data_IF_580273927241
#
_entry.id   IF_580273927241
#
_cell.length_a   1.000
_cell.length_b   1.000
_cell.length_c   1.000
_cell.angle_alpha   90.00
_cell.angle_beta   90.00
_cell.angle_gamma   90.00
#
_symmetry.space_group_name_H-M   'P 1'
#
loop_
_entity.id
_entity.type
_entity.pdbx_description
1 polymer ?
#
# COMPACT_ATOMS: atom_id res chain seq x y z
N UNK A 1 7.70 9.96 -9.42
CA UNK A 1 7.14 9.76 -8.48
C UNK A 1 5.60 11.07 -8.08
N UNK A 2 4.57 10.35 -7.28
CA UNK A 2 3.52 11.28 -7.61
C UNK A 2 4.11 12.23 -6.28
N UNK A 3 3.18 13.18 -6.39
CA UNK A 3 3.13 14.64 -5.46
C UNK A 3 1.71 14.12 -4.50
N UNK A 4 2.18 13.46 -3.13
CA UNK A 4 1.29 13.98 -2.05
C UNK A 4 1.18 14.66 -0.92
N UNK A 5 -0.07 15.49 -0.98
CA UNK A 5 -0.01 16.30 0.14
C UNK A 5 -0.90 15.83 1.39
N UNK A 6 -0.36 15.76 2.39
CA UNK A 6 -1.60 15.19 3.87
C UNK A 6 -1.43 16.39 4.88
N UNK A 7 -2.68 16.64 4.60
CA UNK A 7 -3.17 18.08 5.62
C UNK A 7 -3.79 17.49 7.00
N UNK A 8 -3.36 17.38 8.44
CA UNK A 8 -4.09 17.43 9.50
C UNK A 8 -3.78 18.37 9.93
N UNK A 9 -4.60 18.80 11.23
CA UNK A 9 -4.27 20.17 12.34
C UNK A 9 -3.09 19.60 13.38
N UNK A 10 -3.38 18.46 13.69
CA UNK A 10 -2.62 18.26 14.73
C UNK A 10 -0.81 17.71 13.97
N UNK A 11 0.32 18.65 14.55
CA UNK A 11 1.15 18.18 14.57
C UNK A 11 1.81 16.90 14.28
N UNK A 12 2.04 16.39 15.22
CA UNK A 12 2.03 14.99 15.54
C UNK A 12 1.47 14.47 14.85
N UNK A 13 0.20 14.16 14.55
CA UNK A 13 0.35 12.91 13.70
C UNK A 13 -0.22 13.44 12.08
N UNK A 14 0.22 14.64 11.38
CA UNK A 14 0.36 14.64 10.37
C UNK A 14 1.78 13.97 10.02
N UNK A 15 2.61 14.45 10.88
CA UNK A 15 4.22 14.40 10.62
C UNK A 15 4.36 12.66 11.04
N UNK A 16 3.64 11.96 12.15
CA UNK A 16 3.89 10.56 12.07
C UNK A 16 3.13 10.13 10.63
N UNK A 17 2.07 10.41 10.29
CA UNK A 17 1.43 9.58 9.27
C UNK A 17 2.44 9.96 8.01
N UNK A 18 3.08 10.90 7.80
CA UNK A 18 4.11 11.62 6.70
C UNK A 18 5.62 10.47 6.75
N UNK A 19 6.00 10.00 8.31
CA UNK A 19 7.27 9.15 8.06
C UNK A 19 6.90 7.55 8.55
N UNK A 20 5.43 7.30 9.14
CA UNK A 20 5.39 6.04 9.19
C UNK A 20 5.18 5.26 8.54
N UNK A 21 4.84 5.21 7.06
CA UNK A 21 4.38 4.53 5.69
C UNK A 21 5.66 4.97 5.17
N UNK A 22 6.02 3.96 4.28
CA UNK A 22 6.57 3.76 3.25
C UNK A 22 6.44 4.32 1.87
N UNK A 23 6.45 5.71 1.71
CA UNK A 23 5.47 6.43 1.03
C UNK A 23 6.77 6.55 -0.48
N UNK A 24 7.29 6.37 -0.33
CA UNK A 24 8.61 6.37 -1.40
C UNK A 24 8.36 5.21 -2.66
N UNK A 25 8.52 4.31 -1.41
CA UNK A 25 7.76 2.81 -2.43
C UNK A 25 6.78 2.11 -2.42
N UNK A 26 5.71 3.20 -2.44
CA UNK A 26 4.59 3.35 -3.27
C UNK A 26 4.84 3.91 -4.27
N UNK A 27 5.43 4.93 -4.07
CA UNK A 27 5.60 5.92 -5.45
C UNK A 27 5.27 7.09 -5.08
N UNK A 28 5.06 7.89 -3.80
CA UNK A 28 4.42 9.12 -3.46
C UNK A 28 5.56 9.89 -2.81
N UNK A 29 5.91 11.16 -3.47
CA UNK A 29 6.67 12.44 -2.84
C UNK A 29 5.95 12.87 -1.65
N UNK A 30 6.12 12.67 0.00
CA UNK A 30 5.08 13.52 0.71
C UNK A 30 5.74 14.90 0.65
N UNK A 31 4.30 15.52 1.14
CA UNK A 31 4.58 16.83 2.15
C UNK A 31 3.32 17.14 2.73
N UNK A 32 3.63 17.79 4.13
CA UNK A 32 2.69 17.76 4.96
C UNK A 32 1.89 19.23 5.36
N UNK A 33 1.17 19.12 6.04
CA UNK A 33 0.66 20.94 6.41
C UNK A 33 -0.26 20.10 7.63
N UNK A 34 -0.14 21.19 8.94
CA UNK A 34 -1.26 21.65 9.67
C UNK A 34 -1.95 22.66 9.78
N UNK A 35 -2.08 23.18 8.77
CA UNK A 35 -3.03 24.45 8.30
C UNK A 35 -2.97 23.81 7.28
N UNK A 36 -4.60 24.12 7.05
CA UNK A 36 -5.51 23.66 5.52
C UNK A 36 -5.49 24.83 4.48
N UNK A 37 -5.01 26.41 5.13
CA UNK A 37 -4.98 27.29 4.47
C UNK A 37 -3.79 27.23 3.69
N UNK A 38 -2.24 27.17 4.39
CA UNK A 38 -1.43 26.47 3.75
C UNK A 38 -1.02 25.87 2.63
N UNK A 39 -1.69 24.64 3.05
CA UNK A 39 -1.82 23.37 1.90
C UNK A 39 -2.63 24.09 0.78
N UNK A 40 -3.55 24.51 1.02
CA UNK A 40 -4.51 24.85 -0.30
C UNK A 40 -3.99 26.11 -0.88
N UNK A 41 -2.79 27.10 -0.47
CA UNK A 41 -1.77 27.86 -1.46
C UNK A 41 -0.77 26.73 -2.23
N UNK A 42 -0.34 25.56 -1.33
CA UNK A 42 0.92 25.25 -1.72
C UNK A 42 0.08 24.22 -3.21
N UNK A 43 -1.04 23.67 -2.52
CA UNK A 43 -1.37 22.84 -3.81
C UNK A 43 -1.92 23.84 -4.95
N UNK A 44 -2.77 24.86 -4.87
CA UNK A 44 -2.71 26.04 -6.16
C UNK A 44 -1.09 26.44 -6.74
N UNK A 45 -0.31 26.23 -6.29
CA UNK A 45 0.93 26.88 -7.15
C UNK A 45 1.64 25.74 -7.23
N UNK A 46 1.72 24.44 -6.80
CA UNK A 46 3.01 23.04 -7.26
C UNK A 46 1.50 21.91 -7.71
N UNK A 47 2.26 20.79 -8.32
CA UNK A 47 1.48 19.94 -9.27
C UNK A 47 1.17 18.85 -8.04
N UNK A 48 0.17 19.26 -7.73
CA UNK A 48 -0.21 18.05 -6.34
C UNK A 48 -0.82 17.18 -6.93
N UNK A 49 -0.91 15.49 -6.99
CA UNK A 49 -1.44 14.58 -7.30
C UNK A 49 -2.52 13.97 -6.63
N UNK A 50 -2.41 13.72 -5.45
CA UNK A 50 -3.44 13.30 -3.94
C UNK A 50 -3.37 14.62 -3.31
N UNK A 51 -4.19 14.37 -2.60
CA UNK A 51 -4.57 15.04 -1.52
C UNK A 51 -5.37 14.31 -0.29
N UNK A 52 -4.11 14.43 0.85
CA UNK A 52 -4.95 13.54 2.33
C UNK A 52 -5.32 14.37 3.09
N UNK A 53 -6.87 14.39 3.38
CA UNK A 53 -6.52 15.79 4.53
C UNK A 53 -7.88 15.51 5.61
N UNK A 54 -7.31 15.55 7.31
CA UNK A 54 -8.47 15.13 8.09
C UNK A 54 -9.33 16.29 7.50
N UNK A 55 -11.03 16.14 7.99
CA UNK A 55 -12.08 16.18 7.65
C UNK A 55 -12.46 17.53 9.08
N UNK A 56 -11.78 17.26 10.42
CA UNK A 56 -12.08 18.06 11.18
C UNK A 56 -11.16 19.54 11.43
N UNK A 57 -10.84 19.78 11.23
CA UNK A 57 -9.54 20.92 10.87
C UNK A 57 -10.12 22.67 11.61
N UNK A 58 -9.26 23.15 12.17
CA UNK A 58 -9.84 25.09 12.38
C UNK A 58 -9.59 25.64 11.29
N UNK A 59 -9.98 26.80 11.05
CA UNK A 59 -9.72 27.56 9.69
C UNK A 59 -10.87 27.28 8.71
N UNK A 60 -10.40 26.04 8.18
CA UNK A 60 -11.22 25.47 7.30
C UNK A 60 -11.24 24.01 7.39
N UNK A 61 -12.43 23.27 6.94
CA UNK A 61 -12.33 21.94 7.14
C UNK A 61 -12.62 21.10 6.04
N UNK A 62 -11.90 19.65 6.15
CA UNK A 62 -11.31 18.94 4.76
C UNK A 62 -12.44 19.16 3.94
N UNK A 63 -13.54 18.98 4.10
CA UNK A 63 -14.98 19.22 2.93
C UNK A 63 -14.70 20.30 2.31
N UNK A 64 -14.67 21.57 2.71
CA UNK A 64 -14.36 23.12 2.20
C UNK A 64 -13.05 23.00 1.42
N UNK A 65 -11.78 22.20 1.74
CA UNK A 65 -11.12 22.13 1.28
C UNK A 65 -10.59 21.51 -0.20
N UNK A 66 -11.54 20.43 -0.16
CA UNK A 66 -11.83 19.74 -1.07
C UNK A 66 -12.81 20.18 -2.39
N UNK A 67 -13.85 21.24 -1.76
CA UNK A 67 -14.53 21.90 -2.58
C UNK A 67 -13.92 22.75 -3.40
N UNK A 68 -13.19 23.18 -2.53
CA UNK A 68 -12.22 24.60 -3.00
C UNK A 68 -10.83 23.63 -4.35
N UNK A 69 -11.26 22.70 -4.61
CA UNK A 69 -10.21 21.64 -5.29
C UNK A 69 -10.94 20.94 -6.18
N UNK A 70 -12.32 20.84 -6.30
CA UNK A 70 -13.29 20.26 -7.54
C UNK A 70 -13.11 20.04 -8.81
N UNK A 71 -12.82 21.31 -9.67
CA UNK A 71 -12.07 21.46 -10.65
C UNK A 71 -10.88 20.88 -11.09
N UNK A 72 -10.17 20.43 -10.02
CA UNK A 72 -8.67 20.44 -10.43
C UNK A 72 -8.44 18.23 -10.37
N UNK A 73 -7.80 18.21 -11.13
CA UNK A 73 -7.71 16.67 -11.28
C UNK A 73 -6.85 16.17 -9.88
N UNK A 74 -6.74 16.37 -9.07
CA UNK A 74 -6.08 15.97 -7.69
C UNK A 74 -7.17 14.89 -7.04
N UNK A 75 -6.81 13.55 -6.52
CA UNK A 75 -7.19 12.47 -6.29
C UNK A 75 -7.57 12.79 -4.49
N UNK A 76 -8.66 12.91 -4.09
CA UNK A 76 -8.54 13.38 -2.63
C UNK A 76 -8.82 11.95 -1.58
N UNK A 77 -8.82 11.65 -0.23
CA UNK A 77 -8.57 10.73 0.25
C UNK A 77 -9.09 11.71 2.19
N UNK A 78 -10.19 11.66 2.47
CA UNK A 78 -10.51 11.55 4.08
C UNK A 78 -9.87 10.69 4.78
N UNK A 79 -9.79 11.33 5.90
CA UNK A 79 -8.53 10.84 7.35
C UNK A 79 -10.43 11.24 8.64
N UNK A 80 -10.68 10.63 9.24
CA UNK A 80 -11.37 11.25 10.32
C UNK A 80 -11.28 10.35 11.60
N UNK A 81 -11.60 10.96 12.54
CA UNK A 81 -11.82 9.97 13.70
C UNK A 81 -12.81 9.48 13.98
N UNK A 82 -14.01 10.27 13.49
CA UNK A 82 -15.41 9.18 13.61
C UNK A 82 -15.91 9.16 12.49
N UNK A 83 -17.28 8.15 12.47
CA UNK A 83 -17.99 7.55 11.38
C UNK A 83 -19.37 8.38 11.38
N UNK A 84 -18.83 9.87 10.44
CA UNK A 84 -20.16 10.66 9.99
C UNK A 84 -20.97 10.25 9.58
N UNK A 85 -21.83 10.14 9.10
CA UNK A 85 -23.20 9.47 7.61
C UNK A 85 -22.92 10.62 6.57
N UNK A 86 -22.75 12.02 7.54
CA UNK A 86 -22.82 13.42 6.64
C UNK A 86 -21.68 13.53 5.72
N UNK A 87 -20.42 12.95 6.48
CA UNK A 87 -18.81 12.65 5.85
C UNK A 87 -19.08 12.34 4.64
N UNK A 88 -19.57 10.90 4.59
CA UNK A 88 -19.53 10.20 3.52
C UNK A 88 -20.42 10.04 2.43
N UNK A 89 -21.65 10.69 3.01
CA UNK A 89 -22.60 11.63 1.83
C UNK A 89 -21.41 12.75 0.95
N UNK A 90 -20.94 13.58 1.23
CA UNK A 90 -20.28 14.66 0.52
C UNK A 90 -18.70 14.05 0.48
N UNK A 91 -18.33 12.49 0.80
CA UNK A 91 -17.33 11.82 -0.14
C UNK A 91 -17.66 11.24 -1.29
N UNK A 92 -18.51 11.01 -1.17
CA UNK A 92 -19.75 9.96 -2.55
C UNK A 92 -19.83 11.30 -3.61
N UNK A 93 -20.55 12.46 -2.96
CA UNK A 93 -20.89 13.96 -3.54
C UNK A 93 -19.38 14.51 -4.41
N UNK A 94 -18.53 14.38 -3.72
CA UNK A 94 -17.24 14.96 -4.40
C UNK A 94 -16.07 13.95 -5.08
N UNK A 95 -17.14 12.55 -4.92
CA UNK A 95 -15.90 11.60 -5.74
C UNK A 95 -14.29 11.34 -5.30
N UNK A 96 -14.53 11.13 -3.95
CA UNK A 96 -13.51 11.00 -2.75
C UNK A 96 -13.05 9.69 -3.18
N UNK A 97 -11.61 9.76 -3.14
CA UNK A 97 -11.07 8.00 -3.45
C UNK A 97 -11.04 7.43 -2.73
N UNK A 98 -11.02 7.77 -1.14
CA UNK A 98 -11.06 7.26 -0.32
C UNK A 98 -11.96 8.04 1.18
N UNK A 99 -12.13 6.84 1.95
CA UNK A 99 -12.29 7.50 3.44
C UNK A 99 -11.78 6.88 4.61
N UNK A 100 -10.96 6.89 5.21
CA UNK A 100 -9.99 6.46 6.52
C UNK A 100 -10.23 7.14 7.45
N UNK A 101 -10.20 5.35 8.38
CA UNK A 101 -10.79 5.96 9.83
C UNK A 101 -9.57 6.18 10.70
N UNK A 102 -9.31 6.78 11.23
CA UNK A 102 -8.13 7.30 12.79
C UNK A 102 -8.70 5.69 13.67
N UNK A 103 -7.39 4.99 14.19
CA UNK A 103 -6.20 4.90 13.98
C UNK A 103 -6.42 4.29 12.42
N UNK A 104 -5.02 4.86 12.12
CA UNK A 104 -5.28 4.53 10.21
C UNK A 104 -4.14 3.25 9.98
N UNK A 105 -4.51 2.14 9.64
CA UNK A 105 -4.33 1.14 9.73
C UNK A 105 -3.20 1.12 8.27
N UNK A 106 -2.27 0.17 8.26
CA UNK A 106 -1.34 0.38 7.03
C UNK A 106 -2.03 -0.31 6.10
N UNK A 107 -2.34 -1.95 6.29
CA UNK A 107 -3.66 -2.23 5.22
C UNK A 107 -4.67 -1.52 4.30
N UNK A 108 -5.01 -0.10 5.53
CA UNK A 108 -5.76 0.58 4.90
C UNK A 108 -5.23 1.72 3.64
N UNK A 109 -3.87 1.81 3.96
CA UNK A 109 -3.15 2.82 3.32
C UNK A 109 -2.40 2.16 2.22
N UNK A 110 -1.84 1.03 2.43
CA UNK A 110 -1.42 0.26 1.39
C UNK A 110 -2.76 0.09 0.23
N UNK A 111 -4.01 0.02 0.56
CA UNK A 111 -4.79 -0.46 -0.68
C UNK A 111 -5.16 0.59 -1.42
N UNK A 112 -5.62 1.67 -0.46
CA UNK A 112 -6.16 3.00 -1.08
C UNK A 112 -5.09 3.47 -2.35
N UNK A 113 -3.51 3.80 -1.26
CA UNK A 113 -2.54 4.57 -2.62
C UNK A 113 -2.26 3.23 -3.22
N UNK A 114 -2.11 2.07 -3.28
CA UNK A 114 -2.03 0.99 -4.32
C UNK A 114 -2.83 1.96 -5.49
N UNK A 115 -4.39 1.70 -4.98
CA UNK A 115 -5.41 1.97 -6.13
C UNK A 115 -5.32 3.16 -6.46
N UNK A 116 -4.47 4.31 -5.92
CA UNK A 116 -4.66 5.38 -6.29
C UNK A 116 -3.76 5.46 -7.39
N UNK A 117 -2.42 5.10 -7.23
CA UNK A 117 -0.93 4.59 -8.10
C UNK A 117 -1.73 4.25 -9.53
N UNK A 118 -2.49 3.32 -9.40
CA UNK A 118 -2.63 2.47 -10.41
C UNK A 118 -3.12 3.42 -11.70
N UNK A 119 -4.25 3.85 -10.80
CA UNK A 119 -4.98 4.99 -11.34
C UNK A 119 -4.15 6.20 -12.00
N UNK A 120 -3.01 6.63 -11.63
CA UNK A 120 -2.23 7.45 -11.87
C UNK A 120 -1.26 7.06 -13.42
N UNK A 121 -0.65 6.03 -13.18
CA UNK A 121 0.25 5.31 -13.62
C UNK A 121 -0.92 5.29 -15.21
N UNK A 122 -1.92 4.53 -15.01
CA UNK A 122 -3.11 4.66 -16.27
C UNK A 122 -3.32 5.67 -16.80
N UNK A 123 -3.64 6.69 -16.37
CA UNK A 123 -3.68 8.28 -16.59
C UNK A 123 -2.24 9.15 -17.07
N UNK A 124 -1.08 8.82 -16.48
CA UNK A 124 -0.38 10.18 -17.18
C UNK A 124 0.32 9.10 -18.27
N UNK A 125 0.16 7.83 -18.87
CA UNK A 125 0.52 6.46 -19.79
C UNK A 125 2.04 6.61 -19.61
N UNK A 126 2.57 7.00 -18.39
CA UNK A 126 4.51 6.55 -18.79
C UNK A 126 4.54 5.44 -19.47
N UNK A 127 5.02 6.18 -20.50
CA UNK A 127 5.97 4.71 -21.33
C UNK A 127 7.16 4.63 -21.45
N UNK A 128 7.15 4.01 -20.01
CA UNK A 128 8.67 3.15 -19.60
C UNK A 128 8.47 2.00 -18.94
N UNK A 129 9.00 1.15 -18.94
CA UNK A 129 8.90 -0.44 -18.48
C UNK A 129 7.99 -0.68 -17.45
N UNK A 130 7.15 -0.79 -17.15
CA UNK A 130 6.22 -1.04 -15.95
C UNK A 130 6.82 -1.01 -14.82
N UNK A 131 6.72 -0.05 -13.28
CA UNK A 131 7.44 0.20 -12.84
C UNK A 131 7.17 -1.13 -11.77
N UNK A 132 7.96 -1.93 -11.36
CA UNK A 132 8.15 -2.54 -10.81
C UNK A 132 7.36 -2.33 -9.09
N UNK A 133 5.57 -2.50 -9.12
CA UNK A 133 4.76 -1.84 -8.27
C UNK A 133 5.08 -2.93 -6.24
N UNK A 134 5.14 -1.40 -5.57
CA UNK A 134 5.44 -1.79 -4.29
C UNK A 134 5.07 -3.18 -3.80
N UNK A 135 4.11 -3.57 -4.46
CA UNK A 135 3.20 -5.17 -4.20
C UNK A 135 4.16 -6.03 -5.04
N UNK A 136 4.46 -5.60 -6.31
CA UNK A 136 5.64 -6.49 -6.86
C UNK A 136 6.74 -7.21 -6.27
N UNK A 137 7.32 -5.93 -5.52
CA UNK A 137 8.49 -5.83 -4.62
C UNK A 137 8.32 -6.86 -3.65
N UNK A 138 7.09 -6.45 -2.60
CA UNK A 138 6.48 -7.35 -1.52
C UNK A 138 6.36 -8.58 -2.13
N UNK A 139 6.01 -9.19 -3.21
CA UNK A 139 5.94 -10.51 -3.54
C UNK A 139 7.21 -10.66 -3.96
N UNK A 140 7.55 -10.12 -4.74
CA UNK A 140 9.44 -11.05 -4.92
C UNK A 140 9.97 -11.15 -4.10
N UNK A 141 10.12 -10.31 -2.79
CA UNK A 141 10.77 -10.70 -1.63
C UNK A 141 9.81 -11.94 -0.98
N UNK A 142 9.18 -12.15 -0.78
CA UNK A 142 8.69 -13.08 -0.51
C UNK A 142 8.51 -14.55 -1.03
N UNK A 143 8.71 -14.27 -2.31
CA UNK A 143 9.13 -15.41 -3.27
C UNK A 143 10.49 -15.80 -3.06
N UNK A 144 11.50 -14.86 -2.97
CA UNK A 144 12.64 -15.05 -2.63
C UNK A 144 13.13 -15.71 -1.43
N UNK A 145 12.19 -15.14 -0.30
CA UNK A 145 12.09 -15.96 1.18
C UNK A 145 12.04 -16.90 1.51
N UNK A 146 10.94 -17.83 0.45
CA UNK A 146 10.62 -18.40 0.20
C UNK A 146 11.33 -19.72 -0.54
N UNK A 147 11.82 -19.05 -1.40
CA UNK A 147 13.33 -20.05 -2.47
C UNK A 147 14.16 -20.51 -1.47
N UNK A 148 14.50 -19.31 -0.51
CA UNK A 148 15.85 -19.59 0.74
C UNK A 148 15.24 -20.32 1.70
N UNK A 149 14.42 -20.04 2.01
CA UNK A 149 13.56 -20.57 3.85
C UNK A 149 12.52 -22.12 3.06
N UNK A 150 12.60 -22.97 2.13
CA UNK A 150 11.41 -23.96 1.74
C UNK A 150 11.53 -24.51 2.68
N UNK A 151 12.09 -25.16 3.60
CA UNK A 151 12.20 -26.33 4.55
C UNK A 151 11.36 -25.28 5.72
N UNK A 152 11.58 -24.24 6.28
CA UNK A 152 11.05 -24.04 7.56
C UNK A 152 10.15 -22.95 7.21
N UNK A 153 9.86 -22.35 6.13
CA UNK A 153 9.42 -20.78 5.47
C UNK A 153 7.81 -20.95 6.35
N UNK A 154 7.63 -19.89 6.96
CA UNK A 154 5.82 -19.72 7.15
C UNK A 154 5.20 -18.38 6.92
N UNK A 155 4.15 -18.12 6.72
CA UNK A 155 3.33 -17.41 6.74
C UNK A 155 3.51 -15.70 7.34
N UNK A 156 3.89 -16.51 8.77
CA UNK A 156 4.23 -15.25 9.91
C UNK A 156 5.44 -14.65 9.54
N UNK A 157 6.08 -15.54 9.76
CA UNK A 157 7.82 -15.41 9.36
C UNK A 157 7.98 -14.41 7.66
N UNK A 158 7.49 -14.14 6.98
CA UNK A 158 7.63 -13.72 5.43
C UNK A 158 6.62 -12.53 5.73
N UNK A 159 5.19 -13.00 6.81
CA UNK A 159 4.76 -11.29 6.76
C UNK A 159 5.90 -10.10 7.62
N UNK A 160 6.52 -10.74 8.63
CA UNK A 160 7.63 -10.05 9.43
C UNK A 160 8.57 -9.57 8.78
N UNK A 161 8.94 -10.25 7.81
CA UNK A 161 10.00 -10.08 6.34
C UNK A 161 9.99 -8.41 5.64
N UNK A 162 8.24 -8.43 5.05
CA UNK A 162 8.22 -7.58 4.45
C UNK A 162 7.22 -6.36 5.43
N UNK A 163 7.12 -6.42 6.69
CA UNK A 163 6.34 -5.80 7.22
C UNK A 163 4.58 -5.73 7.35
N UNK A 164 4.36 -6.77 6.72
CA UNK A 164 2.76 -6.59 6.74
C UNK A 164 2.22 -7.71 7.67
N UNK A 165 0.79 -7.71 7.73
CA UNK A 165 0.08 -8.94 8.40
C UNK A 165 -0.24 -9.75 7.63
N UNK A 166 0.05 -11.53 8.60
CA UNK A 166 -0.17 -12.50 7.86
C UNK A 166 -1.42 -12.87 6.90
N UNK A 167 -2.87 -11.92 7.54
CA UNK A 167 -4.08 -12.09 6.62
C UNK A 167 -3.75 -11.01 5.57
N UNK A 168 -3.06 -10.14 6.00
CA UNK A 168 -3.21 -9.26 4.48
C UNK A 168 -1.86 -9.72 3.47
N UNK A 169 -0.77 -9.91 4.27
CA UNK A 169 -0.27 -11.12 3.09
C UNK A 169 -0.67 -11.69 2.37
N UNK A 170 -1.47 -12.77 3.05
CA UNK A 170 -1.96 -14.07 2.20
C UNK A 170 -2.49 -13.58 1.24
N UNK A 171 -4.33 -12.44 1.60
CA UNK A 171 -4.63 -12.40 0.07
C UNK A 171 -3.95 -11.04 -0.81
N UNK A 172 -3.04 -10.53 -0.56
CA UNK A 172 -2.43 -9.72 -1.84
C UNK A 172 -1.40 -11.36 -2.48
N UNK A 173 -0.48 -11.72 -1.87
CA UNK A 173 0.03 -13.29 -2.53
C UNK A 173 -0.67 -14.05 -3.32
N UNK A 174 -2.03 -14.27 -3.15
CA UNK A 174 -3.09 -15.60 -3.21
C UNK A 174 -3.36 -14.11 -4.87
N UNK A 175 -3.71 -13.04 -4.76
CA UNK A 175 -4.54 -11.84 -5.73
C UNK A 175 -2.72 -12.27 -6.66
N UNK A 176 -2.10 -11.73 -6.28
CA UNK A 176 -0.69 -11.52 -7.38
C UNK A 176 -0.06 -12.58 -8.04
N UNK A 177 0.11 -14.06 -7.08
CA UNK A 177 0.31 -15.18 -7.75
C UNK A 177 -0.62 -16.34 -8.03
N UNK A 178 -2.10 -15.55 -8.30
CA UNK A 178 -3.13 -16.20 -8.59
C UNK A 178 -3.08 -18.03 -8.03
N UNK A 179 -2.76 -18.04 -6.54
CA UNK A 179 -2.25 -19.23 -5.70
C UNK A 179 -1.97 -18.51 -4.22
N UNK A 180 -2.67 -19.41 -3.13
CA UNK A 180 -2.00 -19.14 -1.88
C UNK A 180 -0.31 -19.30 -1.97
N UNK A 181 0.03 -18.79 0.02
CA UNK A 181 1.15 -18.73 -0.06
C UNK A 181 1.50 -20.24 0.13
N UNK A 182 0.81 -21.44 1.13
CA UNK A 182 0.73 -22.55 1.36
C UNK A 182 1.14 -23.07 -0.31
N UNK A 183 0.40 -23.08 -1.24
CA UNK A 183 0.11 -23.86 -2.36
C UNK A 183 1.79 -23.70 -2.86
N UNK A 184 2.17 -22.28 -2.79
CA UNK A 184 3.14 -21.77 -4.01
C UNK A 184 4.78 -22.39 -3.10
N UNK A 185 4.45 -22.62 -1.94
CA UNK A 185 5.13 -23.34 -0.70
C UNK A 185 5.61 -24.53 -0.89
N UNK A 186 4.27 -25.36 -1.61
CA UNK A 186 4.56 -26.94 -1.11
C UNK A 186 5.20 -27.18 -2.70
N UNK A 187 4.66 -26.16 -4.22
CA UNK A 187 5.11 -26.22 -5.01
C UNK A 187 6.69 -26.02 -5.03
N UNK A 188 7.21 -25.36 -4.32
CA UNK A 188 8.46 -25.11 -4.26
C UNK A 188 9.37 -25.97 -3.66
N UNK A 189 8.47 -26.70 -2.88
CA UNK A 189 9.14 -28.16 -2.01
C UNK A 189 9.43 -29.35 -3.30
N UNK A 190 8.06 -29.38 -3.89
CA UNK A 190 7.99 -30.23 -5.32
C UNK A 190 9.22 -30.08 -6.14
N UNK A 191 9.86 -28.55 -6.45
CA UNK A 191 10.50 -28.64 -7.28
C UNK A 191 11.69 -28.28 -7.13
N UNK A 192 11.79 -28.43 -5.32
CA UNK A 192 13.37 -28.75 -5.35
C UNK A 192 13.62 -30.08 -4.86
N UNK A 193 12.13 -31.21 -4.56
CA UNK A 193 12.80 -32.29 -4.28
C UNK A 193 12.96 -33.18 -5.45
N UNK A 194 12.31 -32.95 -6.86
CA UNK A 194 12.54 -33.00 -8.31
C UNK A 194 14.22 -32.44 -8.21
N UNK A 195 14.49 -31.52 -8.52
CA UNK A 195 15.81 -31.03 -8.64
C UNK A 195 17.01 -32.12 -7.94
N UNK A 196 16.47 -32.23 -6.88
CA UNK A 196 17.78 -33.16 -5.64
C UNK A 196 17.43 -34.58 -6.30
N UNK A 197 16.47 -34.95 -7.10
CA UNK A 197 16.05 -36.24 -7.26
C UNK A 197 16.84 -36.66 -8.50
N UNK A 198 17.31 -35.43 -9.53
CA UNK A 198 18.15 -35.62 -10.59
C UNK A 198 19.33 -35.57 -10.03
N UNK A 199 20.14 -35.52 -9.04
CA UNK A 199 21.21 -35.57 -8.53
C UNK A 199 21.29 -37.15 -7.81
N UNK A 200 22.60 -37.33 -8.52
CA UNK A 200 22.78 -38.49 -8.19
C UNK A 200 23.55 -39.63 -7.21
N UNK A 201 24.02 -37.63 -5.60
CA UNK A 201 24.50 -37.75 -4.59
C UNK A 201 22.89 -38.03 -3.49
N UNK A 202 22.05 -37.56 -4.01
CA UNK A 202 20.83 -37.74 -2.94
C UNK A 202 20.34 -39.01 -2.79
N UNK A 203 19.86 -39.43 -1.50
CA UNK A 203 18.91 -40.69 -1.64
C UNK A 203 17.77 -40.69 -1.77
N UNK A 204 16.60 -41.61 -1.45
CA UNK A 204 15.26 -41.37 -1.67
C UNK A 204 15.09 -40.88 -0.25
N UNK A 205 15.39 -41.25 0.52
CA UNK A 205 14.95 -41.21 2.16
C UNK A 205 15.03 -39.46 2.57
N UNK A 206 16.59 -39.13 2.22
CA UNK A 206 16.97 -37.69 2.53
C UNK A 206 15.50 -36.81 1.65
N UNK A 207 15.20 -36.98 0.67
CA UNK A 207 14.01 -36.09 0.26
C UNK A 207 12.33 -36.21 0.88
N UNK A 208 11.97 -37.34 1.40
CA UNK A 208 11.12 -37.49 1.76
C UNK A 208 11.25 -36.82 3.46
N UNK A 209 11.91 -36.14 3.92
CA UNK A 209 12.79 -35.32 5.32
C UNK A 209 12.04 -33.60 4.70
N UNK A 210 12.59 -33.42 3.77
CA UNK A 210 12.71 -32.17 2.89
C UNK A 210 11.24 -32.01 2.78
N UNK A 211 9.87 -32.97 2.27
CA UNK A 211 8.61 -32.90 2.01
C UNK A 211 7.79 -32.40 3.61
N UNK A 212 8.09 -32.87 4.80
CA UNK A 212 7.26 -33.07 5.67
C UNK A 212 7.98 -31.83 6.23
#
# INVERSE_FOLDING_TARGET
MYQLVIVDDEDKIVEGIANLFPWEQLGFQVTWFSRPLKALEYVKTHQVHVLMSDIEMPEMNGLELCKQLQDSDIKIVFISSHQNYEYFRYAIQYRVEDYLLKPIKSGDILNCFGKIRQQLDEKYAVTQETPVTYYDQVISKVKEYIKENYKEASLEDAAVQVSLSPSYLSRIFKEKCGMGFSDYLTKTRMEKACELLGDIQYKSYDILIIMM
#
